data_IF_112285743012
#
_entry.id   IF_112285743012
#
_cell.length_a   1.000
_cell.length_b   1.000
_cell.length_c   1.000
_cell.angle_alpha   90.00
_cell.angle_beta   90.00
_cell.angle_gamma   90.00
#
_symmetry.space_group_name_H-M   'P 1'
#
loop_
_entity.id
_entity.type
_entity.pdbx_description
1 polymer ?
#
# COMPACT_ATOMS: atom_id res chain seq x y z
N UNK A 1 -2.03 -8.32 9.42
CA UNK A 1 -3.51 -8.73 9.87
C UNK A 1 -4.37 -9.60 9.25
N UNK A 2 -4.46 -9.19 7.48
CA UNK A 2 -5.53 -10.25 6.72
C UNK A 2 -4.98 -11.72 7.02
N UNK A 3 -3.75 -11.87 6.80
CA UNK A 3 -2.83 -13.11 6.65
C UNK A 3 -3.21 -13.60 8.60
N UNK A 4 -3.52 -12.95 9.46
CA UNK A 4 -3.66 -13.70 10.79
C UNK A 4 -4.96 -13.57 10.54
N UNK A 5 -5.85 -12.86 10.67
CA UNK A 5 -7.32 -13.24 10.14
C UNK A 5 -7.32 -14.57 9.49
N UNK A 6 -6.96 -14.46 8.38
CA UNK A 6 -7.20 -15.94 7.62
C UNK A 6 -7.16 -16.54 8.03
N UNK A 7 -5.83 -17.16 8.67
CA UNK A 7 -5.03 -18.09 9.42
C UNK A 7 -6.11 -18.63 10.68
N UNK A 8 -6.57 -17.51 10.91
CA UNK A 8 -7.68 -17.80 12.44
C UNK A 8 -9.22 -18.32 12.13
N UNK A 9 -9.36 -17.99 11.07
CA UNK A 9 -11.03 -18.31 10.57
C UNK A 9 -10.02 -19.85 9.77
N UNK A 10 -9.22 -20.20 9.87
CA UNK A 10 -9.04 -21.47 8.89
C UNK A 10 -9.08 -22.52 10.24
N UNK A 11 -8.32 -21.86 11.21
CA UNK A 11 -7.55 -22.63 12.45
C UNK A 11 -8.83 -23.01 13.56
N UNK A 12 -9.94 -22.34 12.94
CA UNK A 12 -11.45 -22.23 13.83
C UNK A 12 -12.28 -23.45 13.01
N UNK A 13 -11.99 -23.38 11.73
CA UNK A 13 -12.37 -24.62 11.08
C UNK A 13 -12.28 -26.13 11.00
N UNK A 14 -13.04 -26.49 12.36
CA UNK A 14 -13.00 -27.98 12.65
C UNK A 14 -13.93 -28.25 11.78
N UNK A 15 -13.66 -29.44 10.93
CA UNK A 15 -14.97 -30.32 10.15
C UNK A 15 -16.12 -30.03 10.02
N UNK A 16 -16.73 -29.35 9.06
CA UNK A 16 -18.00 -29.26 8.04
C UNK A 16 -18.87 -28.43 8.92
N UNK A 17 -18.52 -27.46 9.65
CA UNK A 17 -19.13 -26.16 10.79
C UNK A 17 -19.03 -25.36 10.42
N UNK A 18 -19.69 -24.55 10.35
CA UNK A 18 -19.78 -22.70 9.91
C UNK A 18 -19.44 -22.05 10.78
N UNK A 19 -18.34 -21.14 10.19
CA UNK A 19 -17.22 -20.37 11.45
C UNK A 19 -17.43 -18.54 11.08
N UNK A 20 -17.35 -17.86 11.81
CA UNK A 20 -17.97 -16.48 11.95
C UNK A 20 -16.56 -15.93 12.18
N UNK A 21 -16.34 -14.63 11.58
CA UNK A 21 -14.87 -13.76 11.56
C UNK A 21 -15.34 -12.21 11.90
N UNK A 22 -15.22 -11.21 12.46
CA UNK A 22 -15.11 -10.04 12.62
C UNK A 22 -14.30 -9.01 12.00
N UNK A 23 -14.27 -8.29 11.16
CA UNK A 23 -13.28 -7.02 11.12
C UNK A 23 -13.96 -5.35 10.99
N UNK A 24 -13.46 -4.96 12.47
CA UNK A 24 -13.48 -3.55 12.43
C UNK A 24 -12.66 -2.65 11.75
N UNK A 25 -13.38 -1.57 10.95
CA UNK A 25 -13.16 -0.69 10.12
C UNK A 25 -12.83 0.18 10.24
N UNK A 26 -12.60 1.48 10.07
CA UNK A 26 -12.12 3.12 10.08
C UNK A 26 -12.78 3.13 8.61
N UNK A 27 -13.54 4.12 8.15
CA UNK A 27 -13.91 4.59 7.12
C UNK A 27 -13.00 5.76 6.76
N UNK A 28 -12.37 5.53 5.49
CA UNK A 28 -11.66 6.96 4.55
C UNK A 28 -12.31 7.13 3.41
N UNK A 29 -13.10 8.30 3.46
CA UNK A 29 -13.18 8.51 1.92
C UNK A 29 -11.94 9.44 1.46
N UNK A 30 -11.97 8.47 0.26
CA UNK A 30 -10.71 8.87 -0.44
C UNK A 30 -11.38 9.92 -1.78
N UNK A 31 -12.84 10.17 -2.13
CA UNK A 31 -12.80 10.96 -2.72
C UNK A 31 -14.79 11.20 -2.53
N UNK A 32 -15.23 12.10 -3.61
CA UNK A 32 -16.86 12.62 -3.14
C UNK A 32 -17.25 11.16 -3.64
N UNK A 33 -16.76 9.99 -4.14
CA UNK A 33 -17.72 8.80 -4.43
C UNK A 33 -17.05 7.78 -4.77
N UNK A 34 -15.60 7.54 -3.66
CA UNK A 34 -15.06 6.48 -3.24
C UNK A 34 -15.08 6.61 -2.33
N UNK A 35 -14.81 5.46 -1.23
CA UNK A 35 -14.73 5.39 0.22
C UNK A 35 -14.73 3.92 0.14
N UNK A 36 -13.12 4.05 1.23
CA UNK A 36 -12.41 2.50 1.75
C UNK A 36 -12.60 2.54 3.33
N UNK A 37 -12.95 1.10 3.64
CA UNK A 37 -12.95 0.37 5.06
C UNK A 37 -11.95 -0.21 5.48
N UNK A 38 -11.23 0.91 5.94
CA UNK A 38 -9.94 -0.01 6.64
C UNK A 38 -9.77 -0.62 8.02
N UNK A 39 -9.12 -1.88 7.66
CA UNK A 39 -9.44 -3.08 8.98
C UNK A 39 -8.51 -2.03 10.28
N UNK A 40 -9.00 -2.30 11.16
CA UNK A 40 -8.38 -1.52 12.55
C UNK A 40 -8.50 -2.86 13.70
N UNK A 41 -9.12 -3.55 13.74
CA UNK A 41 -8.56 -4.82 14.43
C UNK A 41 -9.84 -6.54 14.02
N UNK A 42 -9.68 -7.62 14.32
CA UNK A 42 -10.46 -8.24 14.39
C UNK A 42 -10.81 -9.36 15.10
N UNK A 43 -11.99 -10.04 15.14
CA UNK A 43 -11.84 -11.28 15.89
C UNK A 43 -12.46 -12.38 15.15
N UNK A 44 -11.81 -13.45 15.46
CA UNK A 44 -12.45 -14.63 15.70
C UNK A 44 -13.29 -15.46 16.46
N UNK A 45 -14.37 -15.32 16.74
CA UNK A 45 -14.78 -16.12 17.74
C UNK A 45 -14.14 -17.69 18.22
N UNK A 46 -13.98 -18.24 19.62
CA UNK A 46 -13.52 -19.19 20.04
C UNK A 46 -15.11 -20.46 20.11
N UNK A 47 -14.57 -21.36 19.90
CA UNK A 47 -15.98 -22.19 19.85
C UNK A 47 -16.96 -22.25 21.14
N UNK A 48 -16.48 -21.47 22.52
CA UNK A 48 -16.77 -21.45 23.53
C UNK A 48 -17.99 -20.15 23.58
N UNK A 49 -17.32 -19.24 22.63
CA UNK A 49 -18.63 -18.22 22.18
C UNK A 49 -19.79 -18.36 21.44
N UNK A 50 -19.93 -19.68 21.19
CA UNK A 50 -21.25 -20.24 20.20
C UNK A 50 -22.45 -20.60 21.32
N UNK A 51 -23.34 -20.81 20.68
CA UNK A 51 -24.75 -21.17 21.72
C UNK A 51 -25.07 -22.17 20.89
N UNK A 52 -24.77 -22.22 19.48
CA UNK A 52 -25.03 -23.49 18.53
C UNK A 52 -24.04 -22.90 17.45
N UNK A 53 -23.64 -23.99 16.75
CA UNK A 53 -22.22 -24.01 15.87
C UNK A 53 -23.04 -25.48 15.24
N UNK A 54 -23.05 -24.85 13.72
CA UNK A 54 -23.32 -26.27 12.83
C UNK A 54 -22.86 -26.24 11.31
N UNK A 55 -23.37 -26.83 10.59
CA UNK A 55 -22.81 -26.74 8.87
C UNK A 55 -24.05 -25.93 8.47
N UNK A 56 -25.17 -25.92 8.78
CA UNK A 56 -26.16 -25.19 8.28
C UNK A 56 -26.54 -23.53 8.96
N UNK A 57 -25.92 -23.33 9.98
CA UNK A 57 -25.82 -21.84 10.64
C UNK A 57 -25.45 -21.83 12.24
N UNK A 58 -25.17 -20.62 12.07
CA UNK A 58 -24.26 -20.32 13.93
C UNK A 58 -25.57 -19.10 14.50
N UNK A 59 -24.85 -19.77 15.82
CA UNK A 59 -25.54 -18.21 16.96
C UNK A 59 -24.87 -18.24 17.84
N UNK A 60 -24.22 -17.11 18.13
CA UNK A 60 -23.19 -16.62 19.16
C UNK A 60 -24.29 -16.01 20.62
N UNK A 61 -23.25 -16.76 21.42
CA UNK A 61 -23.90 -15.97 22.99
C UNK A 61 -24.31 -14.40 23.25
N UNK A 62 -25.22 -13.89 23.66
CA UNK A 62 -25.39 -12.74 23.17
C UNK A 62 -24.51 -12.00 24.50
N UNK A 63 -23.88 -12.66 25.51
CA UNK A 63 -22.60 -11.47 25.79
C UNK A 63 -21.93 -11.33 25.61
N UNK A 64 -21.04 -12.44 24.79
CA UNK A 64 -20.05 -12.37 23.74
C UNK A 64 -20.19 -11.18 22.39
N UNK A 65 -21.13 -11.62 22.01
CA UNK A 65 -22.34 -10.29 20.70
C UNK A 65 -21.99 -8.79 21.40
N UNK A 66 -22.37 -8.53 22.88
CA UNK A 66 -22.21 -7.52 23.78
C UNK A 66 -21.18 -6.93 23.87
N UNK A 67 -19.92 -7.92 23.93
CA UNK A 67 -18.55 -7.40 23.97
C UNK A 67 -18.32 -6.75 22.99
N UNK A 68 -18.54 -7.32 21.89
CA UNK A 68 -17.56 -6.94 20.66
C UNK A 68 -18.60 -5.51 19.85
N UNK A 69 -19.92 -5.50 20.46
CA UNK A 69 -20.71 -4.18 20.08
C UNK A 69 -20.38 -3.07 20.91
N UNK A 70 -19.80 -3.14 22.15
CA UNK A 70 -19.43 -2.22 22.92
C UNK A 70 -17.76 -1.59 23.45
N UNK A 71 -17.16 -3.03 22.41
CA UNK A 71 -15.54 -2.44 22.44
C UNK A 71 -15.72 -1.64 21.07
N UNK A 72 -15.68 -2.15 19.82
CA UNK A 72 -15.11 -2.26 19.15
C UNK A 72 -16.48 -1.19 18.01
N UNK A 73 -17.60 -0.76 18.56
CA UNK A 73 -18.74 -0.02 17.34
C UNK A 73 -18.98 1.32 18.16
N UNK A 74 -19.01 0.82 19.88
CA UNK A 74 -19.31 2.44 20.87
C UNK A 74 -18.33 2.88 21.22
N UNK A 75 -17.52 2.46 21.57
CA UNK A 75 -15.86 3.33 22.42
C UNK A 75 -14.97 3.24 21.13
N UNK A 76 -15.12 2.84 20.26
CA UNK A 76 -13.69 2.95 19.18
C UNK A 76 -14.47 3.52 17.56
N UNK A 77 -15.74 3.33 17.80
CA UNK A 77 -16.43 4.10 16.75
C UNK A 77 -16.22 3.80 15.59
N UNK A 78 -15.90 1.93 15.35
CA UNK A 78 -15.63 1.56 13.92
C UNK A 78 -16.76 0.95 13.07
N UNK A 79 -17.31 0.96 12.19
CA UNK A 79 -17.91 -0.16 11.47
C UNK A 79 -17.45 -1.41 11.21
N UNK A 80 -18.51 -2.26 11.15
CA UNK A 80 -17.98 -4.07 11.06
C UNK A 80 -18.18 -4.67 9.95
N UNK A 81 -17.53 -5.26 9.81
CA UNK A 81 -17.37 -6.56 8.52
C UNK A 81 -17.70 -7.50 9.41
N UNK A 82 -19.00 -8.67 9.00
CA UNK A 82 -19.19 -9.97 9.78
C UNK A 82 -18.83 -10.49 8.26
N UNK A 83 -18.08 -11.49 8.46
CA UNK A 83 -17.80 -12.71 7.78
C UNK A 83 -18.20 -13.50 7.96
N UNK A 84 -18.21 -14.83 7.57
CA UNK A 84 -19.08 -16.38 7.82
C UNK A 84 -18.63 -17.27 6.31
N UNK A 85 -18.64 -18.27 6.60
CA UNK A 85 -18.24 -19.44 5.44
C UNK A 85 -18.86 -20.35 5.53
N UNK A 86 -19.70 -20.62 4.48
CA UNK A 86 -20.36 -21.87 3.98
C UNK A 86 -20.04 -23.01 3.60
N UNK A 87 -19.98 -24.16 4.54
CA UNK A 87 -19.68 -25.49 4.40
C UNK A 87 -19.68 -26.53 3.22
N UNK A 88 -20.90 -26.08 2.39
CA UNK A 88 -21.66 -26.98 1.79
C UNK A 88 -21.20 -26.28 0.05
N UNK A 89 -20.84 -25.42 0.31
CA UNK A 89 -21.13 -24.76 -1.08
C UNK A 89 -19.75 -24.25 -1.69
N UNK A 90 -19.44 -24.61 -2.69
CA UNK A 90 -18.53 -24.55 -3.76
C UNK A 90 -18.26 -23.31 -4.43
N UNK A 91 -19.01 -22.52 -4.19
CA UNK A 91 -19.53 -20.90 -4.72
C UNK A 91 -19.42 -20.13 -3.56
N UNK A 92 -19.19 -18.92 -3.11
CA UNK A 92 -19.56 -17.80 -2.38
C UNK A 92 -20.91 -16.86 -2.14
N UNK A 93 -22.27 -17.26 -1.93
CA UNK A 93 -23.21 -17.27 -2.44
C UNK A 93 -24.20 -16.71 -1.24
N UNK A 94 -24.56 -15.85 -0.98
CA UNK A 94 -25.16 -15.06 0.37
C UNK A 94 -26.65 -16.10 0.17
N UNK A 95 -27.46 -16.37 1.12
CA UNK A 95 -28.26 -17.04 1.28
C UNK A 95 -29.72 -16.14 1.48
N UNK A 96 -31.05 -16.25 1.25
CA UNK A 96 -31.85 -15.85 2.02
C UNK A 96 -31.90 -15.39 3.43
N UNK A 97 -31.48 -16.61 4.59
CA UNK A 97 -31.30 -16.54 5.55
C UNK A 97 -30.11 -15.59 5.84
N UNK A 98 -29.37 -15.29 5.53
CA UNK A 98 -28.08 -13.91 5.26
C UNK A 98 -28.90 -12.78 5.00
N UNK A 99 -29.98 -12.73 4.33
CA UNK A 99 -30.53 -11.36 3.56
C UNK A 99 -31.50 -11.57 4.70
N UNK A 100 -31.76 -12.05 5.40
CA UNK A 100 -33.01 -11.94 6.74
C UNK A 100 -32.14 -11.27 7.73
N UNK A 101 -31.35 -11.97 7.87
CA UNK A 101 -30.72 -11.31 9.65
C UNK A 101 -29.98 -10.27 9.24
N UNK A 102 -29.22 -10.04 8.21
CA UNK A 102 -28.01 -9.12 7.89
C UNK A 102 -28.83 -7.76 7.73
N UNK A 103 -30.39 -7.95 7.24
CA UNK A 103 -31.31 -6.90 6.77
C UNK A 103 -31.31 -6.32 8.05
N UNK A 104 -31.89 -6.94 9.18
CA UNK A 104 -32.13 -6.99 10.61
C UNK A 104 -31.37 -5.74 11.35
N UNK A 105 -29.92 -7.11 10.82
CA UNK A 105 -28.72 -5.99 12.01
C UNK A 105 -27.85 -4.75 11.46
N UNK A 106 -28.16 -4.52 10.26
CA UNK A 106 -27.86 -3.59 9.64
C UNK A 106 -28.68 -2.10 10.06
N UNK A 107 -29.78 -2.83 10.09
CA UNK A 107 -31.31 -1.68 10.87
C UNK A 107 -30.93 -1.37 12.53
N UNK A 108 -30.37 -2.42 12.95
CA UNK A 108 -30.45 -2.38 14.29
C UNK A 108 -29.19 -1.20 14.38
N UNK A 109 -28.27 -1.99 13.84
CA UNK A 109 -26.59 -0.77 14.15
C UNK A 109 -27.03 0.37 13.65
N UNK A 110 -27.42 0.45 12.75
CA UNK A 110 -27.91 2.49 12.38
C UNK A 110 -28.91 3.29 13.17
N UNK A 111 -29.68 2.09 13.75
CA UNK A 111 -30.69 3.30 15.22
C UNK A 111 -30.37 2.59 16.31
N UNK A 112 -29.51 1.84 16.77
CA UNK A 112 -28.85 1.81 18.19
C UNK A 112 -27.68 2.88 18.87
N UNK A 113 -26.91 2.67 17.58
CA UNK A 113 -25.32 3.47 17.61
C UNK A 113 -25.42 5.36 17.68
N UNK A 114 -25.28 5.78 17.99
CA UNK A 114 -25.07 7.62 17.66
C UNK A 114 -24.24 7.19 16.25
N UNK A 115 -22.85 6.65 16.48
CA UNK A 115 -21.88 7.00 15.28
C UNK A 115 -22.71 6.41 13.82
N UNK A 116 -23.98 5.43 14.33
CA UNK A 116 -24.57 5.25 13.05
C UNK A 116 -23.22 3.86 12.09
N UNK A 117 -23.11 2.65 12.44
CA UNK A 117 -21.78 2.55 12.10
C UNK A 117 -22.39 1.37 10.92
N UNK A 118 -21.94 1.07 10.13
CA UNK A 118 -22.19 0.40 8.96
C UNK A 118 -22.09 -1.30 8.88
N UNK A 119 -23.02 -2.27 8.28
CA UNK A 119 -22.70 -3.45 8.33
C UNK A 119 -22.35 -3.78 7.05
N UNK A 120 -21.24 -4.50 6.52
CA UNK A 120 -20.64 -4.90 5.47
C UNK A 120 -20.56 -6.61 6.31
N UNK A 121 -20.60 -7.96 4.44
CA UNK A 121 -21.01 -8.60 5.20
C UNK A 121 -20.37 -9.66 3.54
N UNK A 122 -19.72 -10.29 4.51
CA UNK A 122 -18.82 -11.26 3.29
C UNK A 122 -19.03 -13.00 3.62
N UNK A 123 -18.96 -13.70 2.59
CA UNK A 123 -19.29 -14.49 2.51
C UNK A 123 -18.29 -15.60 1.79
N UNK A 124 -17.56 -16.73 2.58
CA UNK A 124 -16.84 -17.44 1.62
C UNK A 124 -17.12 -18.46 1.51
N UNK A 125 -16.83 -19.29 0.61
CA UNK A 125 -16.64 -20.94 0.23
C UNK A 125 -15.62 -21.51 0.93
N UNK A 126 -16.09 -23.17 1.31
CA UNK A 126 -15.23 -24.20 1.92
C UNK A 126 -14.08 -24.01 2.06
N UNK A 127 -13.23 -23.12 0.72
CA UNK A 127 -11.71 -23.50 0.65
C UNK A 127 -10.99 -22.06 1.16
N UNK A 128 -11.89 -21.01 1.37
CA UNK A 128 -11.67 -19.67 1.62
C UNK A 128 -10.90 -19.03 0.41
N UNK A 129 -10.72 -19.37 -0.73
CA UNK A 129 -10.01 -19.02 -1.48
C UNK A 129 -11.14 -18.09 -2.55
N UNK A 130 -12.41 -17.94 -2.79
CA UNK A 130 -13.36 -17.18 -3.19
C UNK A 130 -14.46 -16.94 -2.29
N UNK A 131 -14.75 -15.55 -2.34
CA UNK A 131 -15.54 -14.40 -1.48
C UNK A 131 -16.44 -13.22 -2.05
N UNK A 132 -17.71 -13.37 -1.39
CA UNK A 132 -18.44 -12.21 -1.81
C UNK A 132 -18.02 -10.76 -0.99
N UNK A 133 -18.94 -9.90 -1.25
CA UNK A 133 -18.96 -9.26 -0.09
C UNK A 133 -20.07 -7.79 -0.30
N UNK A 134 -20.33 -7.64 0.58
CA UNK A 134 -21.94 -6.48 0.32
C UNK A 134 -21.83 -5.65 1.23
N UNK A 135 -22.50 -4.20 1.16
CA UNK A 135 -22.51 -3.07 2.14
C UNK A 135 -23.75 -2.89 2.01
N UNK A 136 -24.40 -2.64 3.50
CA UNK A 136 -26.35 -2.72 3.62
C UNK A 136 -26.23 -0.88 3.79
N UNK A 137 -27.30 -0.78 3.31
CA UNK A 137 -28.09 0.57 3.12
C UNK A 137 -28.10 1.09 4.80
N UNK A 138 -28.32 2.09 5.69
CA UNK A 138 -28.65 2.05 7.21
C UNK A 138 -30.09 1.74 7.29
N UNK A 139 -30.87 1.70 6.27
CA UNK A 139 -32.52 0.81 6.57
C UNK A 139 -32.49 -0.71 6.75
N UNK A 140 -31.38 -1.20 6.46
CA UNK A 140 -32.07 -2.62 5.80
C UNK A 140 -32.58 -3.01 4.93
N UNK A 141 -32.73 -1.96 4.09
CA UNK A 141 -33.53 -2.67 2.67
C UNK A 141 -33.14 -2.87 1.65
N UNK A 142 -32.03 -2.82 1.33
CA UNK A 142 -30.77 -2.93 -0.11
C UNK A 142 -29.22 -3.06 0.73
N UNK A 143 -28.95 -4.14 -0.15
CA UNK A 143 -27.15 -4.45 -0.12
C UNK A 143 -26.72 -4.23 -1.18
N UNK A 144 -25.28 -3.39 -1.61
CA UNK A 144 -24.85 -3.51 -2.54
C UNK A 144 -23.23 -4.50 -2.64
N UNK A 145 -22.99 -5.10 -3.82
CA UNK A 145 -21.90 -5.89 -3.61
C UNK A 145 -20.91 -4.79 -3.90
N UNK A 146 -19.91 -4.86 -3.53
CA UNK A 146 -18.57 -4.31 -2.98
C UNK A 146 -17.62 -5.19 -3.59
N UNK A 147 -15.77 -4.79 -3.56
CA UNK A 147 -14.95 -5.47 -4.04
C UNK A 147 -14.17 -5.04 -2.44
N UNK A 148 -13.86 -6.56 -2.14
CA UNK A 148 -12.43 -6.45 -0.98
C UNK A 148 -11.66 -7.24 -1.86
N UNK A 149 -10.47 -6.50 -1.67
CA UNK A 149 -8.58 -6.89 -1.88
C UNK A 149 -8.30 -7.18 -1.04
N UNK A 150 -7.98 -8.78 -0.74
CA UNK A 150 -7.31 -9.69 0.30
C UNK A 150 -5.96 -9.61 -0.24
N UNK A 151 -5.44 -9.39 -1.49
CA UNK A 151 -3.83 -9.03 -1.97
C UNK A 151 -3.79 -7.53 -2.59
N UNK A 152 -2.17 -7.18 -2.71
CA UNK A 152 -2.09 -5.94 -3.14
C UNK A 152 -2.82 -5.29 -3.86
N UNK A 153 -2.94 -6.38 -5.63
CA UNK A 153 -3.93 -6.18 -6.26
C UNK A 153 -4.50 -7.69 -6.82
N UNK A 154 -5.69 -7.53 -6.75
CA UNK A 154 -6.52 -8.86 -7.43
C UNK A 154 -6.69 -8.22 -9.07
N UNK A 155 -5.85 -9.58 -9.19
CA UNK A 155 -6.77 -9.90 -10.92
C UNK A 155 -7.51 -10.20 -10.76
N UNK A 156 -8.39 -9.38 -11.53
CA UNK A 156 -9.94 -9.50 -11.90
C UNK A 156 -9.94 -9.77 -13.40
N UNK A 157 -10.60 -11.18 -13.26
CA UNK A 157 -10.67 -12.17 -14.13
C UNK A 157 -11.40 -11.75 -15.66
N UNK A 158 -12.06 -10.88 -15.39
CA UNK A 158 -12.61 -10.13 -16.26
C UNK A 158 -11.37 -10.30 -17.65
N UNK A 159 -10.85 -11.35 -17.88
CA UNK A 159 -9.88 -11.75 -19.24
C UNK A 159 -11.26 -11.58 -20.86
N UNK A 160 -12.04 -11.15 -21.23
CA UNK A 160 -13.05 -11.36 -22.08
C UNK A 160 -13.87 -9.88 -22.57
N UNK A 161 -13.32 -8.90 -21.75
CA UNK A 161 -13.34 -7.44 -22.37
C UNK A 161 -12.93 -7.40 -24.13
N UNK A 162 -13.12 -7.32 -24.86
CA UNK A 162 -12.22 -6.45 -25.88
C UNK A 162 -12.53 -5.32 -26.06
N UNK A 163 -11.88 -4.64 -24.82
CA UNK A 163 -10.99 -3.61 -25.17
C UNK A 163 -10.00 -3.28 -26.20
N UNK A 164 -9.97 -1.94 -26.95
CA UNK A 164 -9.61 -1.41 -27.81
C UNK A 164 -8.15 -0.92 -26.79
N UNK A 165 -7.30 -2.19 -26.71
CA UNK A 165 -6.27 -1.92 -26.34
C UNK A 165 -5.32 -0.34 -27.17
N UNK A 166 -5.06 0.61 -26.31
CA UNK A 166 -4.26 1.27 -27.18
C UNK A 166 -3.11 1.04 -27.72
N UNK A 167 -3.29 1.23 -28.89
CA UNK A 167 -1.64 0.96 -29.92
C UNK A 167 -0.33 1.37 -29.43
N UNK A 168 -0.17 1.90 -28.07
CA UNK A 168 0.98 2.31 -27.52
C UNK A 168 1.32 0.71 -26.71
N UNK A 169 0.54 0.30 -26.00
CA UNK A 169 0.63 -1.04 -25.24
C UNK A 169 0.14 -2.32 -26.02
N UNK A 170 0.13 -2.14 -27.31
CA UNK A 170 0.24 -3.40 -28.05
C UNK A 170 1.19 -4.90 -27.86
N UNK A 171 2.51 -4.03 -27.87
CA UNK A 171 3.33 -5.20 -27.28
C UNK A 171 3.41 -5.73 -25.96
N UNK A 172 2.60 -4.95 -24.53
CA UNK A 172 2.57 -5.60 -23.26
C UNK A 172 1.27 -6.79 -23.32
N UNK A 173 0.50 -6.38 -24.11
CA UNK A 173 -0.83 -7.54 -24.12
C UNK A 173 -0.27 -8.69 -24.27
N UNK A 174 0.83 -9.30 -23.86
CA UNK A 174 1.67 -10.85 -23.47
C UNK A 174 1.14 -10.47 -21.66
N UNK A 175 1.44 -9.39 -21.20
CA UNK A 175 1.07 -9.78 -19.82
C UNK A 175 -0.28 -10.05 -19.45
N UNK A 176 -1.13 -9.82 -20.63
CA UNK A 176 -2.70 -9.82 -20.40
C UNK A 176 -3.30 -8.31 -20.16
N UNK A 177 -4.41 -8.43 -20.78
CA UNK A 177 -5.34 -7.22 -20.76
C UNK A 177 -5.94 -6.41 -19.47
N UNK A 178 -5.98 -7.60 -18.67
CA UNK A 178 -6.05 -7.34 -17.07
C UNK A 178 -4.95 -6.45 -16.43
N UNK A 179 -3.73 -6.88 -16.63
CA UNK A 179 -2.70 -5.85 -16.54
C UNK A 179 -2.50 -4.66 -16.62
N UNK A 180 -2.78 -4.26 -17.73
CA UNK A 180 -2.78 -2.82 -18.56
C UNK A 180 -4.30 -1.77 -18.12
N UNK A 181 -5.35 -2.68 -17.76
CA UNK A 181 -6.49 -2.03 -17.08
C UNK A 181 -6.14 -1.22 -15.46
N UNK A 182 -5.99 -1.98 -14.69
CA UNK A 182 -5.15 -2.04 -13.80
C UNK A 182 -3.83 -1.20 -13.28
N UNK A 183 -3.10 -0.97 -14.60
CA UNK A 183 -2.29 0.01 -14.81
C UNK A 183 -2.52 1.46 -15.33
N UNK A 184 -3.55 1.71 -15.70
CA UNK A 184 -4.29 2.42 -16.21
C UNK A 184 -5.14 3.09 -14.85
N UNK A 185 -5.69 2.35 -13.72
CA UNK A 185 -6.39 2.95 -12.95
C UNK A 185 -5.86 3.40 -11.51
N UNK A 186 -4.41 2.84 -11.71
CA UNK A 186 -3.43 2.86 -10.21
C UNK A 186 -3.28 4.19 -10.36
N UNK A 187 -3.71 4.91 -8.69
CA UNK A 187 -3.18 6.59 -8.76
C UNK A 187 -1.84 5.91 -7.40
N UNK A 188 -0.66 6.66 -8.23
CA UNK A 188 0.99 5.97 -7.78
C UNK A 188 1.39 7.60 -7.01
N UNK A 189 1.43 7.38 -5.58
CA UNK A 189 2.19 8.41 -4.99
C UNK A 189 3.39 8.18 -4.68
N UNK A 190 4.57 9.24 -5.45
CA UNK A 190 5.84 9.43 -5.88
C UNK A 190 6.29 10.58 -5.19
N UNK A 191 6.91 9.64 -3.85
CA UNK A 191 7.87 10.85 -2.99
C UNK A 191 9.18 10.66 -3.04
N UNK A 192 9.61 12.16 -3.68
CA UNK A 192 10.92 12.17 -4.13
C UNK A 192 10.96 12.28 -6.07
N UNK A 193 11.29 13.22 -6.56
CA UNK A 193 11.11 13.53 -7.59
C UNK A 193 12.46 13.50 -8.48
N UNK A 194 13.69 13.28 -7.52
CA UNK A 194 15.00 13.65 -7.69
C UNK A 194 15.22 12.43 -8.79
N UNK A 195 16.97 11.78 -9.02
CA UNK A 195 17.58 10.60 -9.96
C UNK A 195 16.71 9.74 -9.83
N UNK A 196 16.33 8.53 -8.75
CA UNK A 196 15.42 7.66 -9.18
C UNK A 196 14.20 7.51 -9.15
N UNK A 197 13.67 8.99 -8.95
CA UNK A 197 12.29 9.09 -8.75
C UNK A 197 11.74 9.66 -10.90
N UNK A 198 12.14 10.52 -10.93
CA UNK A 198 12.05 10.48 -12.59
C UNK A 198 12.31 9.81 -13.31
N UNK A 199 13.28 8.78 -13.31
CA UNK A 199 13.25 7.57 -14.09
C UNK A 199 12.30 6.58 -13.73
N UNK A 200 12.03 6.12 -12.67
CA UNK A 200 10.80 5.10 -12.38
C UNK A 200 9.28 5.51 -12.58
N UNK A 201 9.20 7.45 -12.37
CA UNK A 201 8.03 7.98 -13.30
C UNK A 201 7.52 7.89 -14.41
N UNK A 202 8.94 8.25 -15.50
CA UNK A 202 9.17 7.64 -16.87
C UNK A 202 8.90 6.52 -17.44
N UNK A 203 9.24 5.59 -16.52
CA UNK A 203 9.39 4.05 -16.93
C UNK A 203 8.06 3.37 -16.49
N UNK A 204 7.38 3.63 -15.72
CA UNK A 204 6.45 3.17 -14.92
C UNK A 204 5.23 3.55 -15.71
N UNK A 205 5.36 5.27 -16.25
CA UNK A 205 4.26 5.99 -17.01
C UNK A 205 3.94 5.39 -18.27
N UNK A 206 5.07 5.15 -18.78
CA UNK A 206 5.52 3.97 -19.90
C UNK A 206 5.00 2.59 -20.33
N UNK A 207 4.89 1.89 -18.73
CA UNK A 207 3.89 0.96 -18.60
C UNK A 207 2.35 1.13 -18.76
N UNK A 208 1.79 2.45 -18.58
CA UNK A 208 0.19 2.55 -18.73
C UNK A 208 -0.19 3.28 -17.87
N UNK A 209 0.45 3.58 -16.17
CA UNK A 209 0.32 4.48 -15.27
C UNK A 209 -0.11 6.00 -15.48
N UNK A 210 -1.32 6.41 -15.06
CA UNK A 210 -1.70 7.40 -15.64
C UNK A 210 -1.87 8.44 -14.83
N UNK A 211 -1.78 8.04 -13.53
CA UNK A 211 -2.57 9.27 -12.09
C UNK A 211 -1.65 8.77 -11.17
N UNK A 212 -0.96 10.47 -11.00
CA UNK A 212 0.06 10.32 -9.94
C UNK A 212 -0.15 11.68 -9.01
N UNK A 213 0.67 11.29 -7.87
CA UNK A 213 0.58 12.21 -7.07
C UNK A 213 2.27 12.33 -6.50
N UNK A 214 3.04 13.60 -6.74
CA UNK A 214 4.10 13.74 -6.83
C UNK A 214 4.47 14.68 -5.83
N UNK A 215 5.29 14.23 -4.96
CA UNK A 215 5.36 15.31 -3.98
C UNK A 215 7.19 14.76 -3.46
N UNK A 216 7.63 16.71 -3.89
CA UNK A 216 9.09 17.07 -3.60
C UNK A 216 9.26 18.42 -3.59
N UNK A 217 9.99 18.94 -2.55
CA UNK A 217 10.01 20.35 -2.12
C UNK A 217 10.82 20.62 -2.94
N UNK A 218 12.07 20.38 -3.47
CA UNK A 218 13.62 20.89 -3.87
C UNK A 218 13.06 21.00 -5.60
N UNK A 219 13.99 22.05 -5.84
CA UNK A 219 14.24 22.54 -6.75
C UNK A 219 15.14 22.05 -7.78
N UNK A 220 14.88 22.50 -9.26
CA UNK A 220 16.42 21.81 -10.16
C UNK A 220 17.65 22.78 -9.95
N UNK A 221 18.63 21.93 -10.03
CA UNK A 221 19.88 22.76 -10.23
C UNK A 221 20.72 22.34 -11.49
N UNK A 222 21.70 23.12 -11.27
CA UNK A 222 22.96 21.82 -12.92
C UNK A 222 23.45 21.49 -12.22
N UNK A 223 23.58 20.80 -10.82
CA UNK A 223 24.01 19.85 -10.52
C UNK A 223 23.77 18.26 -10.33
N UNK A 224 21.93 18.46 -10.90
CA UNK A 224 21.38 17.71 -11.01
C UNK A 224 21.12 17.04 -12.61
N UNK A 225 21.58 17.75 -13.45
CA UNK A 225 21.25 17.43 -14.88
C UNK A 225 21.95 16.37 -15.30
N UNK A 226 22.95 16.10 -14.61
CA UNK A 226 23.68 14.29 -14.66
C UNK A 226 22.86 12.75 -14.24
N UNK A 227 22.00 13.36 -14.06
CA UNK A 227 21.13 12.20 -13.35
C UNK A 227 19.76 12.39 -13.71
N UNK A 228 19.14 13.47 -14.19
CA UNK A 228 17.73 13.30 -14.50
C UNK A 228 17.49 13.56 -15.80
N UNK A 229 16.22 12.51 -16.40
CA UNK A 229 16.15 12.53 -17.86
C UNK A 229 15.85 13.54 -18.49
N UNK A 230 16.01 14.01 -19.53
CA UNK A 230 15.54 15.13 -20.51
C UNK A 230 15.16 16.35 -19.92
N UNK A 231 16.11 16.70 -18.47
CA UNK A 231 16.55 17.67 -17.62
C UNK A 231 16.99 18.43 -18.57
N UNK A 232 17.48 19.69 -18.67
CA UNK A 232 17.50 20.68 -19.67
C UNK A 232 18.57 22.14 -18.49
N UNK A 233 19.78 22.46 -18.54
CA UNK A 233 20.45 23.82 -18.40
C UNK A 233 18.84 24.93 -18.01
N UNK A 234 18.25 25.34 -18.97
CA UNK A 234 17.02 25.91 -18.84
C UNK A 234 16.38 25.96 -17.99
N UNK A 235 15.64 24.52 -17.80
CA UNK A 235 14.91 23.96 -16.47
C UNK A 235 15.48 24.70 -15.01
N UNK A 236 16.99 24.16 -15.56
CA UNK A 236 18.10 24.62 -14.12
C UNK A 236 17.88 25.89 -13.56
N UNK A 237 18.36 26.88 -14.67
CA UNK A 237 18.73 27.99 -14.52
C UNK A 237 16.89 28.59 -14.28
N UNK A 238 15.79 28.61 -14.47
CA UNK A 238 14.38 28.46 -14.14
C UNK A 238 14.32 27.94 -13.16
N UNK A 239 15.06 27.63 -11.86
CA UNK A 239 14.74 26.51 -11.16
C UNK A 239 13.25 26.20 -10.75
N UNK A 240 12.95 25.25 -12.01
CA UNK A 240 11.72 24.78 -11.93
C UNK A 240 11.99 23.37 -10.26
N UNK A 241 10.23 23.78 -9.65
CA UNK A 241 9.88 22.42 -8.79
C UNK A 241 10.44 21.06 -9.45
N UNK A 242 11.01 20.06 -9.17
CA UNK A 242 11.08 18.86 -9.73
C UNK A 242 10.02 18.18 -9.67
N UNK A 243 8.72 18.76 -8.93
CA UNK A 243 7.50 17.58 -9.04
C UNK A 243 6.53 18.25 -10.50
N UNK A 244 7.25 19.75 -11.01
CA UNK A 244 7.29 20.06 -12.49
C UNK A 244 7.61 19.67 -13.78
N UNK A 245 8.46 19.10 -13.27
CA UNK A 245 9.84 18.62 -14.26
C UNK A 245 9.15 17.13 -13.93
N UNK A 246 9.12 16.56 -13.61
CA UNK A 246 8.27 14.94 -13.34
C UNK A 246 6.66 14.95 -14.11
N UNK A 247 6.48 15.75 -13.38
CA UNK A 247 5.06 16.04 -14.57
C UNK A 247 5.08 16.37 -15.98
N UNK A 248 6.14 17.37 -15.97
CA UNK A 248 6.29 17.29 -17.13
C UNK A 248 6.65 16.44 -18.41
N UNK A 249 7.98 15.54 -17.64
CA UNK A 249 7.63 14.13 -17.82
C UNK A 249 7.06 13.20 -18.38
N UNK A 250 5.80 12.92 -17.48
CA UNK A 250 4.45 12.15 -17.46
C UNK A 250 3.66 12.98 -18.78
N UNK A 251 3.18 14.25 -18.94
CA UNK A 251 2.84 14.50 -19.76
C UNK A 251 3.16 14.89 -21.36
N UNK A 252 4.58 14.70 -21.25
CA UNK A 252 5.32 14.53 -22.67
C UNK A 252 4.73 12.95 -23.51
N UNK A 253 4.42 11.68 -22.33
CA UNK A 253 4.63 10.17 -22.76
C UNK A 253 2.62 10.10 -23.02
N UNK A 254 1.66 11.31 -22.23
CA UNK A 254 0.16 11.37 -22.65
C UNK A 254 -0.05 12.99 -23.00
N UNK A 255 -0.20 13.26 -23.75
CA UNK A 255 -0.74 14.48 -24.24
C UNK A 255 -2.11 14.36 -23.80
N UNK A 256 -3.18 14.30 -23.38
CA UNK A 256 -4.38 13.46 -22.80
C UNK A 256 -4.24 12.67 -21.87
N UNK A 257 -5.33 12.76 -21.27
CA UNK A 257 -6.14 11.59 -20.15
C UNK A 257 -4.59 11.22 -19.04
N UNK A 258 -3.84 12.05 -18.59
CA UNK A 258 -2.93 11.46 -17.56
C UNK A 258 -3.52 12.71 -16.51
N UNK A 259 -3.58 12.41 -15.32
CA UNK A 259 -4.00 13.09 -13.98
C UNK A 259 -2.91 13.45 -13.26
N UNK A 260 -1.82 14.56 -12.99
CA UNK A 260 -0.95 14.52 -12.21
C UNK A 260 -0.81 15.64 -11.32
N UNK A 261 -1.03 14.99 -10.26
CA UNK A 261 -0.85 16.64 -9.12
C UNK A 261 0.16 16.90 -8.42
N UNK A 262 0.86 17.24 -8.77
CA UNK A 262 2.28 17.88 -8.14
C UNK A 262 2.15 19.00 -7.24
N UNK A 263 2.87 18.89 -5.93
CA UNK A 263 3.12 19.18 -4.83
C UNK A 263 4.08 19.15 -4.39
N UNK A 264 4.95 20.81 -4.74
CA UNK A 264 6.26 21.29 -4.08
C UNK A 264 6.69 21.40 -3.03
N UNK A 265 6.53 20.23 -1.95
CA UNK A 265 6.18 20.56 -0.30
C UNK A 265 6.80 19.17 0.27
N UNK A 266 7.28 19.30 1.63
CA UNK A 266 8.00 17.81 2.19
C UNK A 266 6.34 16.73 2.33
N UNK A 267 6.72 15.33 2.26
CA UNK A 267 5.49 14.69 2.62
C UNK A 267 5.40 15.06 4.34
N UNK A 268 6.46 15.76 4.79
CA UNK A 268 5.94 15.86 6.32
C UNK A 268 4.91 16.85 6.62
N UNK A 269 4.51 17.42 5.33
CA UNK A 269 3.16 18.64 5.33
C UNK A 269 1.80 18.09 5.53
N UNK A 270 0.83 18.24 5.82
CA UNK A 270 0.09 17.53 6.57
C UNK A 270 -1.31 17.83 5.00
N UNK A 271 -0.96 18.74 4.43
CA UNK A 271 -1.75 18.61 2.61
C UNK A 271 -1.28 17.81 2.00
N UNK A 272 0.44 17.16 1.65
CA UNK A 272 0.94 16.16 1.53
C UNK A 272 0.97 15.14 1.87
N UNK A 273 0.75 14.62 3.22
CA UNK A 273 0.19 13.61 4.01
C UNK A 273 -1.48 13.15 3.50
N UNK A 274 -1.84 14.10 3.36
CA UNK A 274 -3.29 13.75 2.91
C UNK A 274 -3.65 13.59 1.43
N UNK A 275 -2.86 14.47 0.90
CA UNK A 275 -3.20 13.09 -0.67
C UNK A 275 -2.55 11.88 -0.96
N UNK A 276 -1.49 11.73 -0.62
CA UNK A 276 -1.01 10.55 -0.57
C UNK A 276 -2.09 9.32 -0.17
N UNK A 277 -2.97 9.75 0.87
CA UNK A 277 -3.78 8.64 1.56
C UNK A 277 -5.18 8.50 0.45
N UNK A 278 -4.98 8.82 -0.89
CA UNK A 278 -5.83 8.89 -1.31
C UNK A 278 -4.87 7.66 -2.74
N UNK A 279 -3.68 7.13 -2.55
CA UNK A 279 -2.83 6.69 -3.57
C UNK A 279 -3.10 5.21 -3.15
N UNK A 280 -3.35 4.39 -4.68
CA UNK A 280 -3.02 3.09 -4.43
C UNK A 280 -1.96 2.47 -4.50
N UNK A 281 -1.03 2.87 -4.42
CA UNK A 281 0.54 2.77 -4.30
C UNK A 281 1.14 3.94 -3.74
N UNK A 282 2.33 3.70 -3.39
CA UNK A 282 3.32 4.66 -2.54
C UNK A 282 4.50 4.21 -2.65
N UNK A 283 5.42 4.84 -3.15
CA UNK A 283 6.97 4.74 -3.61
C UNK A 283 7.59 5.82 -3.23
N UNK A 284 8.57 5.73 -2.43
CA UNK A 284 9.32 6.21 -1.88
C UNK A 284 11.04 6.43 -2.08
N UNK A 285 11.49 7.29 -3.01
CA UNK A 285 12.85 7.61 -3.69
C UNK A 285 13.66 8.81 -3.43
N UNK A 286 13.77 9.08 -2.00
CA UNK A 286 13.91 10.16 -0.99
C UNK A 286 15.63 9.17 -0.38
N UNK A 287 16.79 10.13 0.19
CA UNK A 287 17.46 9.99 0.65
C UNK A 287 17.63 9.72 2.28
N UNK A 288 16.31 10.63 2.02
CA UNK A 288 16.72 11.61 3.95
C UNK A 288 15.09 9.93 4.83
N UNK A 289 15.76 9.88 5.84
CA UNK A 289 15.14 9.23 6.99
C UNK A 289 13.50 9.44 7.18
N UNK A 290 13.63 10.59 7.33
CA UNK A 290 12.40 11.05 7.77
C UNK A 290 11.30 11.54 6.46
N UNK A 291 11.45 11.30 5.80
CA UNK A 291 10.36 10.98 4.10
C UNK A 291 9.95 9.73 4.31
N UNK A 292 11.14 8.74 4.69
CA UNK A 292 10.84 6.97 4.52
C UNK A 292 9.97 6.85 5.84
N UNK A 293 10.37 7.09 7.05
CA UNK A 293 9.16 7.20 7.95
C UNK A 293 7.84 7.37 7.87
N UNK A 294 8.05 8.48 7.40
CA UNK A 294 6.12 9.38 7.05
C UNK A 294 5.72 8.26 5.74
N UNK A 295 6.42 7.62 4.72
CA UNK A 295 5.86 7.14 3.73
C UNK A 295 5.55 6.07 4.42
N UNK A 296 6.32 4.99 5.46
CA UNK A 296 5.66 4.27 5.78
C UNK A 296 4.71 4.04 6.67
N UNK A 297 4.50 5.36 7.41
CA UNK A 297 3.42 5.53 8.55
C UNK A 297 1.93 5.61 7.89
N UNK A 298 1.83 6.07 6.53
CA UNK A 298 1.14 6.36 5.78
C UNK A 298 0.59 5.12 5.19
N UNK A 299 1.63 3.81 4.66
CA UNK A 299 1.34 3.27 4.05
C UNK A 299 0.68 2.28 5.04
N UNK A 300 1.12 2.24 6.23
CA UNK A 300 0.64 1.09 7.46
C UNK A 300 -0.74 1.89 7.65
N UNK A 301 -0.93 3.03 7.81
CA UNK A 301 -2.32 4.11 8.20
C UNK A 301 -3.54 3.33 7.50
N UNK A 302 -3.03 3.50 6.07
CA UNK A 302 -4.10 3.52 5.00
C UNK A 302 -4.03 1.79 4.21
N UNK A 303 -3.14 1.10 4.87
CA UNK A 303 -3.12 -0.32 4.36
C UNK A 303 -2.57 -0.42 2.57
N UNK A 304 -1.92 0.48 2.21
CA UNK A 304 -1.23 0.60 1.10
C UNK A 304 0.15 0.04 0.68
N UNK A 305 0.11 -0.61 -0.11
CA UNK A 305 1.64 -1.04 -1.19
C UNK A 305 2.46 -0.10 -0.87
N UNK A 306 4.11 -0.19 -0.27
CA UNK A 306 5.02 0.69 -0.11
C UNK A 306 6.13 -0.25 -1.12
N UNK A 307 6.87 1.04 -1.92
CA UNK A 307 7.68 0.42 -2.14
C UNK A 307 9.41 1.78 -1.98
N UNK A 308 10.29 1.10 -1.36
CA UNK A 308 11.07 1.49 -1.14
C UNK A 308 12.39 1.78 -2.19
N UNK A 309 13.15 2.67 -2.67
CA UNK A 309 14.39 2.51 -3.73
C UNK A 309 15.09 3.80 -3.11
N UNK A 310 16.36 3.41 -3.09
CA UNK A 310 17.42 3.52 -2.92
C UNK A 310 18.79 3.03 -3.20
N UNK A 311 19.63 3.93 -3.57
CA UNK A 311 21.13 3.68 -4.18
C UNK A 311 22.03 4.44 -2.84
N UNK A 312 23.64 3.84 -2.22
CA UNK A 312 24.05 3.78 -2.06
C UNK A 312 25.71 3.85 -2.53
N UNK A 313 26.72 4.74 -2.61
CA UNK A 313 27.82 4.61 -2.81
C UNK A 313 28.56 4.77 -1.88
N UNK A 314 29.82 3.87 -1.41
CA UNK A 314 30.50 4.08 -0.12
C UNK A 314 31.95 3.71 -0.83
N UNK A 315 32.60 5.37 -1.19
CA UNK A 315 34.00 5.74 -1.52
C UNK A 315 34.89 6.34 -0.41
N UNK A 316 35.46 4.83 0.09
CA UNK A 316 36.23 4.97 0.97
C UNK A 316 37.60 5.07 0.86
N UNK A 317 38.57 5.76 1.24
CA UNK A 317 40.17 5.73 0.28
C UNK A 317 40.82 4.47 0.48
N UNK A 318 40.68 3.46 1.33
CA UNK A 318 41.50 2.34 1.61
C UNK A 318 40.61 1.20 1.07
N UNK A 319 39.85 1.13 0.14
CA UNK A 319 38.82 0.15 -0.27
C UNK A 319 38.49 0.65 -1.85
N UNK A 320 38.44 -0.60 -2.10
CA UNK A 320 37.12 -0.25 -3.88
C UNK A 320 36.03 0.03 -3.58
N UNK A 321 35.64 1.07 -4.33
CA UNK A 321 34.42 1.61 -4.13
C UNK A 321 33.24 0.76 -4.60
N UNK A 322 32.10 0.18 -3.59
CA UNK A 322 30.72 -0.51 -3.50
C UNK A 322 30.16 0.23 -3.78
N UNK A 323 28.70 0.07 -4.79
CA UNK A 323 27.84 0.92 -5.02
C UNK A 323 26.73 -0.18 -5.01
N UNK A 324 25.31 0.25 -4.41
CA UNK A 324 24.23 -0.34 -4.47
C UNK A 324 23.30 -0.08 -4.37
N UNK A 325 22.06 -0.92 -5.35
CA UNK A 325 20.83 -0.68 -5.18
C UNK A 325 20.19 -1.36 -4.49
N UNK A 326 18.99 -0.94 -3.41
CA UNK A 326 17.89 -1.20 -3.11
C UNK A 326 16.56 -1.46 -3.17
N UNK A 327 15.87 -2.30 -3.15
CA UNK A 327 14.52 -2.17 -3.31
C UNK A 327 13.65 -3.11 -2.29
N UNK A 328 13.32 -2.41 -1.61
CA UNK A 328 12.15 -2.81 -0.26
C UNK A 328 10.68 -2.72 -0.45
N UNK A 329 10.38 -3.62 -0.10
CA UNK A 329 8.60 -3.74 -0.32
C UNK A 329 7.93 -5.12 0.73
N UNK A 330 7.61 -3.63 1.81
CA UNK A 330 7.09 -4.65 3.19
C UNK A 330 6.35 -4.91 3.05
N UNK A 331 6.06 -6.24 3.80
CA UNK A 331 4.48 -6.87 3.65
C UNK A 331 3.23 -6.04 3.50
N UNK A 332 2.21 -6.25 3.26
CA UNK A 332 0.82 -5.03 3.60
C UNK A 332 0.39 -5.44 5.03
N UNK A 333 -0.02 -6.62 5.51
CA UNK A 333 -0.37 -6.94 6.42
C UNK A 333 0.13 -6.82 7.90
N UNK A 334 1.71 -6.42 7.76
CA UNK A 334 2.71 -6.15 8.61
C UNK A 334 3.46 -7.44 8.75
N UNK A 335 4.71 -7.08 9.88
CA UNK A 335 5.75 -8.35 10.43
C UNK A 335 6.54 -8.15 10.50
N UNK A 336 7.12 -7.52 9.15
CA UNK A 336 8.27 -6.35 9.49
C UNK A 336 8.20 -5.33 8.17
N UNK A 337 8.92 -4.02 8.68
CA UNK A 337 8.80 -3.18 8.45
C UNK A 337 10.16 -2.35 8.22
N UNK A 338 10.24 -1.09 7.21
CA UNK A 338 11.28 -0.68 6.57
C UNK A 338 12.86 -0.23 7.83
N UNK A 339 11.99 0.08 9.36
CA UNK A 339 12.43 -0.02 10.26
C UNK A 339 13.10 -0.94 10.72
N UNK A 340 12.55 -2.09 10.42
CA UNK A 340 13.19 -3.46 10.77
C UNK A 340 14.18 -4.44 9.81
N UNK A 341 14.20 -3.58 8.56
CA UNK A 341 14.96 -3.96 7.09
C UNK A 341 16.16 -2.83 7.54
N UNK A 342 16.43 -2.48 8.41
CA UNK A 342 17.38 -1.69 9.01
C UNK A 342 17.27 -0.29 8.05
N UNK A 343 16.67 0.32 7.31
CA UNK A 343 16.21 1.45 6.15
C UNK A 343 16.08 2.79 6.86
N UNK A 344 15.52 2.79 8.11
CA UNK A 344 14.99 3.89 8.85
C UNK A 344 15.97 3.71 9.97
N UNK A 345 16.58 4.87 10.26
CA UNK A 345 17.02 5.30 11.51
C UNK A 345 16.27 6.34 12.16
N UNK A 346 15.49 6.28 13.41
CA UNK A 346 14.58 7.02 13.97
C UNK A 346 15.52 8.12 14.43
N UNK A 347 16.36 8.26 14.73
CA UNK A 347 17.66 9.25 15.17
C UNK A 347 18.03 9.92 14.35
N UNK A 348 18.20 9.65 12.79
CA UNK A 348 18.47 10.82 11.77
C UNK A 348 17.01 10.81 11.79
N UNK A 349 16.03 10.47 11.47
CA UNK A 349 15.00 10.38 11.11
C UNK A 349 14.31 11.90 12.22
N UNK A 350 14.57 11.79 13.27
CA UNK A 350 14.55 12.69 13.83
C UNK A 350 14.81 13.96 13.98
N UNK A 351 16.45 14.23 13.73
CA UNK A 351 17.37 15.49 13.00
C UNK A 351 16.98 15.73 11.89
N UNK A 352 16.46 15.26 11.28
CA UNK A 352 16.26 15.85 9.95
C UNK A 352 15.04 16.28 9.87
N UNK A 353 14.12 16.23 11.02
CA UNK A 353 12.89 16.93 11.15
C UNK A 353 12.67 17.78 12.54
N UNK A 354 13.59 18.06 12.77
CA UNK A 354 14.13 19.18 13.74
C UNK A 354 14.36 20.68 12.49
N UNK A 355 14.14 21.68 13.22
CA UNK A 355 14.04 22.91 12.96
C UNK A 355 15.68 23.27 12.09
N UNK A 356 15.93 24.10 11.17
CA UNK A 356 16.96 24.39 10.45
C UNK A 356 18.12 24.73 11.70
N UNK A 357 18.06 25.17 12.62
CA UNK A 357 19.05 25.71 13.37
C UNK A 357 19.94 24.66 14.47
N UNK A 358 18.46 23.48 14.71
CA UNK A 358 19.40 22.24 15.04
C UNK A 358 20.01 21.33 14.09
N UNK A 359 19.79 21.49 12.99
CA UNK A 359 19.78 20.76 11.12
C UNK A 359 21.84 21.43 11.31
N UNK A 360 21.73 22.84 11.44
CA UNK A 360 22.98 23.44 11.43
C UNK A 360 23.97 22.89 12.76
N UNK A 361 23.38 22.95 13.77
CA UNK A 361 24.02 22.58 14.78
C UNK A 361 25.13 21.22 14.89
N UNK A 362 23.85 20.23 14.69
CA UNK A 362 23.93 19.07 14.36
C UNK A 362 25.07 18.36 13.21
N UNK A 363 25.04 19.13 11.96
CA UNK A 363 26.18 19.55 11.00
C UNK A 363 27.69 19.72 11.23
N UNK A 364 27.81 20.67 12.24
CA UNK A 364 29.02 21.32 12.88
C UNK A 364 29.91 20.77 13.96
N UNK A 365 28.78 19.69 14.39
CA UNK A 365 29.23 18.37 15.40
C UNK A 365 29.48 16.81 14.79
N UNK A 366 29.41 16.73 13.51
CA UNK A 366 29.48 16.00 12.51
C UNK A 366 28.66 14.81 12.47
N UNK A 367 27.43 14.78 12.70
CA UNK A 367 26.42 14.37 13.24
C UNK A 367 25.13 14.55 11.75
N UNK A 368 25.41 15.49 10.80
CA UNK A 368 25.28 15.36 9.28
C UNK A 368 26.50 15.42 8.35
N UNK A 369 26.86 14.90 7.47
CA UNK A 369 27.99 15.24 6.15
C UNK A 369 27.83 16.27 5.81
N UNK A 370 28.09 17.35 5.62
CA UNK A 370 27.83 18.08 4.85
C UNK A 370 28.33 18.33 3.22
N UNK A 371 28.59 16.93 2.36
CA UNK A 371 28.70 16.64 0.96
C UNK A 371 27.55 15.96 0.73
N UNK A 372 26.89 16.03 -0.61
CA UNK A 372 25.52 15.63 -1.01
C UNK A 372 26.19 14.21 -1.67
N UNK A 373 25.49 13.11 -1.00
CA UNK A 373 25.80 11.27 -1.64
C UNK A 373 26.32 11.65 -2.76
N UNK A 374 26.87 10.78 -3.11
CA UNK A 374 27.28 10.52 -4.52
C UNK A 374 26.33 9.84 -5.09
N UNK A 375 26.01 10.17 -6.25
CA UNK A 375 24.59 9.58 -7.20
C UNK A 375 25.24 9.76 -8.75
N UNK A 376 25.22 8.87 -9.19
CA UNK A 376 25.32 8.28 -10.77
C UNK A 376 23.81 8.07 -11.35
N UNK A 377 23.72 8.27 -12.67
CA UNK A 377 22.11 8.07 -13.57
C UNK A 377 22.02 6.76 -13.45
N UNK A 378 23.17 5.62 -14.06
CA UNK A 378 23.34 4.21 -14.56
C UNK A 378 22.82 3.74 -12.85
N UNK A 379 23.65 4.28 -11.88
CA UNK A 379 22.81 3.16 -10.77
C UNK A 379 21.71 3.60 -10.27
N UNK A 380 20.98 4.51 -10.14
CA UNK A 380 19.40 5.36 -10.41
C UNK A 380 18.67 4.63 -11.12
N UNK A 381 19.19 4.11 -12.39
CA UNK A 381 18.44 3.81 -13.51
C UNK A 381 18.07 2.34 -12.60
N UNK A 382 18.85 1.53 -13.01
CA UNK A 382 19.06 0.41 -12.44
C UNK A 382 17.82 0.09 -11.34
N UNK A 383 18.47 0.79 -10.22
CA UNK A 383 16.94 0.97 -9.33
C UNK A 383 15.47 0.76 -9.55
N UNK A 384 15.65 2.34 -10.54
CA UNK A 384 14.20 2.55 -10.67
C UNK A 384 13.66 1.54 -11.89
N UNK A 385 14.44 1.08 -12.82
CA UNK A 385 13.86 -0.43 -13.59
C UNK A 385 13.78 -0.95 -12.81
N UNK A 386 14.23 -1.96 -11.62
CA UNK A 386 14.08 -2.98 -10.63
C UNK A 386 12.58 -2.53 -10.05
N UNK A 387 12.29 -1.72 -9.41
CA UNK A 387 11.45 -1.15 -8.74
C UNK A 387 9.91 -1.06 -9.51
N UNK A 388 10.48 -0.63 -10.71
CA UNK A 388 9.15 -0.99 -11.90
C UNK A 388 8.61 -2.67 -12.62
N UNK A 389 10.18 -3.22 -12.68
CA UNK A 389 9.84 -4.45 -12.82
C UNK A 389 9.24 -5.44 -11.53
N UNK A 390 9.50 -4.90 -10.47
CA UNK A 390 8.69 -5.65 -9.01
C UNK A 390 7.34 -5.37 -9.31
N UNK A 391 7.27 -4.02 -9.41
CA UNK A 391 5.54 -3.65 -9.46
C UNK A 391 4.71 -4.29 -10.63
N UNK A 392 5.14 -4.32 -11.84
CA UNK A 392 4.99 -5.03 -13.24
C UNK A 392 4.53 -6.12 -12.91
N UNK A 393 5.36 -7.10 -12.32
CA UNK A 393 5.54 -8.90 -11.61
C UNK A 393 4.30 -9.34 -10.67
N UNK A 394 4.14 -8.07 -9.94
CA UNK A 394 3.19 -8.18 -8.40
C UNK A 394 1.75 -7.93 -9.01
N UNK A 395 1.56 -7.20 -10.61
CA UNK A 395 0.35 -6.55 -11.16
C UNK A 395 -0.22 -7.84 -12.01
N UNK A 396 1.30 -8.34 -12.79
CA UNK A 396 1.05 -9.94 -13.34
C UNK A 396 1.23 -11.17 -12.85
N UNK A 397 1.02 -11.43 -11.45
CA UNK A 397 1.09 -12.27 -10.58
C UNK A 397 2.22 -13.24 -10.63
N UNK A 398 3.43 -12.47 -11.24
CA UNK A 398 4.07 -13.41 -11.41
C UNK A 398 5.52 -13.11 -10.53
N UNK A 399 5.25 -12.46 -9.60
CA UNK A 399 5.50 -12.00 -8.38
C UNK A 399 5.19 -12.24 -6.82
N UNK A 400 4.92 -13.35 -5.90
CA UNK A 400 4.39 -12.82 -4.84
C UNK A 400 5.66 -12.31 -3.64
N UNK A 401 4.68 -11.54 -3.13
CA UNK A 401 5.04 -10.57 -1.60
C UNK A 401 4.47 -10.17 -0.99
N UNK A 402 3.69 -11.04 -0.51
CA UNK A 402 2.65 -11.49 0.43
C UNK A 402 3.55 -11.07 1.72
N UNK A 403 4.94 -11.79 1.97
CA UNK A 403 6.19 -11.62 2.49
C UNK A 403 6.92 -10.68 2.46
N UNK A 404 6.70 -9.88 1.67
CA UNK A 404 7.35 -9.05 1.45
C UNK A 404 8.43 -8.88 0.34
N UNK A 405 9.70 -8.31 0.12
CA UNK A 405 11.16 -8.28 -0.02
C UNK A 405 11.95 -7.16 -0.29
N UNK A 406 13.28 -7.66 0.23
CA UNK A 406 14.10 -7.04 0.20
C UNK A 406 15.37 -7.38 -0.78
N UNK A 407 15.71 -6.35 -1.72
CA UNK A 407 16.72 -6.94 -2.90
C UNK A 407 17.96 -5.85 -2.85
N UNK A 408 19.06 -6.53 -2.40
CA UNK A 408 20.25 -5.61 -2.95
C UNK A 408 21.25 -5.65 -3.99
N UNK A 409 21.07 -5.05 -4.82
CA UNK A 409 22.51 -4.92 -5.96
C UNK A 409 23.76 -4.95 -5.33
N UNK A 410 24.77 -5.67 -5.45
CA UNK A 410 26.07 -4.93 -5.15
C UNK A 410 26.75 -4.99 -6.50
N UNK A 411 27.65 -3.79 -7.16
CA UNK A 411 28.44 -3.43 -8.08
C UNK A 411 29.81 -3.47 -7.21
N UNK A 412 31.36 -3.68 -7.88
CA UNK A 412 31.40 -4.64 -8.52
C UNK A 412 30.98 -5.85 -8.86
N UNK A 413 30.94 -6.68 -7.64
CA UNK A 413 30.00 -7.72 -7.54
C UNK A 413 29.05 -8.93 -7.85
N UNK A 414 28.40 -7.27 -9.04
CA UNK A 414 26.99 -8.03 -9.61
C UNK A 414 26.05 -9.41 -9.17
N UNK A 415 25.88 -9.21 -8.22
CA UNK A 415 25.32 -10.13 -7.45
C UNK A 415 23.85 -9.47 -6.69
N UNK A 416 22.71 -9.80 -7.41
CA UNK A 416 21.27 -9.94 -6.20
C UNK A 416 21.49 -10.56 -4.80
N UNK A 417 21.49 -9.79 -3.72
CA UNK A 417 21.25 -10.23 -2.44
C UNK A 417 19.88 -10.15 -2.04
N UNK A 418 18.88 -11.42 -1.81
CA UNK A 418 17.77 -11.11 -1.12
C UNK A 418 17.88 -11.57 0.20
N UNK A 419 17.48 -10.77 1.10
CA UNK A 419 17.56 -10.84 2.06
C UNK A 419 16.13 -11.68 2.89
N UNK A 420 16.31 -13.08 3.78
CA UNK A 420 14.99 -13.53 4.41
C UNK A 420 14.12 -12.53 4.92
N UNK A 421 12.96 -12.26 4.65
CA UNK A 421 11.74 -11.82 5.20
C UNK A 421 11.77 -12.57 6.57
N UNK A 422 12.05 -13.84 7.02
CA UNK A 422 11.64 -14.49 8.24
C UNK A 422 13.07 -13.48 9.57
N UNK A 423 13.59 -13.10 8.82
CA UNK A 423 14.58 -12.30 9.64
C UNK A 423 14.75 -11.34 9.91
N UNK A 424 13.67 -10.57 9.16
CA UNK A 424 13.68 -9.53 9.41
C UNK A 424 12.63 -8.68 10.49
N UNK A 425 11.73 -9.31 10.71
CA UNK A 425 10.86 -9.27 11.64
C UNK A 425 11.54 -9.27 13.19
N UNK A 426 10.92 -7.95 13.74
CA UNK A 426 11.75 -7.45 15.03
C UNK A 426 10.37 -7.41 16.24
N UNK A 427 10.51 -8.67 16.93
CA UNK A 427 9.31 -8.57 17.95
C UNK A 427 8.95 -6.84 18.81
N UNK A 428 7.78 -6.57 19.03
CA UNK A 428 7.52 -5.38 19.19
C UNK A 428 8.48 -4.19 18.41
N UNK A 429 8.15 -4.29 17.37
CA UNK A 429 8.30 -3.27 16.83
C UNK A 429 7.79 -2.13 16.64
N UNK A 430 7.79 -0.80 16.86
CA UNK A 430 7.09 0.37 17.13
C UNK A 430 5.84 0.62 15.91
N UNK A 431 5.83 -0.04 14.84
CA UNK A 431 5.80 0.31 13.35
C UNK A 431 4.90 -0.87 12.92
N UNK A 432 5.43 -2.21 13.30
CA UNK A 432 4.52 -2.94 12.44
C UNK A 432 3.78 -4.10 13.01
N UNK A 433 3.89 -4.03 14.98
CA UNK A 433 4.42 -4.73 15.93
C UNK A 433 4.32 -6.22 15.65
N UNK A 434 5.57 -6.14 15.36
CA UNK A 434 6.11 -7.64 14.31
C UNK A 434 6.78 -8.04 16.20
#
# INVERSE_FOLDING_TARGET
MWYQFDRAMSNARTTNEEVIGFLFCKRHQVSKHKIRYLPQSWVVPSPDCYERQSASGLVMKQQFHQYLLETFLEKEKLDVVHIHTHSDRSQPEFSLVDDLYESEYARFLSSHFKNKPRLISGVFDETLQQSQFRIWDRQGKSAMSINCSKSWFELTQEANSRNTTELMFARQQAFGAGVQKQLGELTVALIGCGGIGSVFAELLGRLGVKKWILIDRDRLESVNLNRLPAATEEMASQQWYKVHYVKHLIKRIYATGSSVKAIPASITDPLAKQEVAAADLIVVATDNHSSRQVAQELALTYMRPLVCLGTHIDMKPDRTPRMYCRVTVPPLGGGWCLMCGNIINLHRAALESAADEINHLAARVGYVEGIGDPAVFWLNSLCASTGVGIIHSMLSGFLDVDNGLDWIYEFPGSNWLKTNPDHLGTCGCYFCGG
#
